data_IF_710444180308
#
_entry.id   IF_710444180308
#
_cell.length_a   1.000
_cell.length_b   1.000
_cell.length_c   1.000
_cell.angle_alpha   90.00
_cell.angle_beta   90.00
_cell.angle_gamma   90.00
#
_symmetry.space_group_name_H-M   'P 1'
#
loop_
_entity.id
_entity.type
_entity.pdbx_description
1 polymer ?
#
# COMPACT_ATOMS: atom_id res chain seq x y z
N UNK A 1 22.30 13.35 -33.55
CA UNK A 1 22.25 12.27 -33.64
C UNK A 1 23.10 11.87 -32.30
N UNK A 2 22.08 11.13 -31.29
CA UNK A 2 22.79 10.08 -30.06
C UNK A 2 23.07 10.77 -28.61
N UNK A 3 23.28 10.87 -27.16
CA UNK A 3 22.13 10.32 -26.86
C UNK A 3 22.56 10.10 -25.47
N UNK A 4 21.68 10.53 -24.30
CA UNK A 4 21.49 10.21 -23.14
C UNK A 4 22.82 8.93 -22.55
N UNK A 5 23.59 9.62 -22.14
CA UNK A 5 24.52 9.06 -20.95
C UNK A 5 23.51 9.45 -20.02
N UNK A 6 22.51 8.83 -19.48
CA UNK A 6 22.10 8.50 -17.96
C UNK A 6 23.45 8.09 -17.57
N UNK A 7 23.75 9.28 -16.59
CA UNK A 7 24.90 8.32 -15.78
C UNK A 7 24.56 7.59 -14.97
N UNK A 8 25.25 6.13 -14.96
CA UNK A 8 25.25 4.97 -14.33
C UNK A 8 24.52 5.23 -12.16
N UNK A 9 25.03 6.47 -12.22
CA UNK A 9 25.23 6.79 -10.77
C UNK A 9 24.08 7.57 -10.50
N UNK A 10 23.64 7.37 -9.01
CA UNK A 10 22.20 7.87 -8.69
C UNK A 10 22.20 9.30 -8.34
N UNK A 11 20.85 9.98 -8.50
CA UNK A 11 21.68 11.12 -8.23
C UNK A 11 21.90 12.27 -6.69
N UNK A 12 21.65 11.66 -5.27
CA UNK A 12 22.19 11.86 -4.46
C UNK A 12 23.90 11.57 -4.41
N UNK A 13 24.58 10.51 -5.34
CA UNK A 13 25.99 10.28 -5.11
C UNK A 13 26.65 11.29 -6.57
N UNK A 14 25.56 11.62 -7.40
CA UNK A 14 26.40 13.07 -8.27
C UNK A 14 26.35 14.43 -7.88
N UNK A 15 25.69 14.78 -6.39
CA UNK A 15 25.24 15.45 -5.73
C UNK A 15 26.69 15.88 -4.66
N UNK A 16 26.97 14.87 -4.77
CA UNK A 16 28.27 14.82 -3.64
C UNK A 16 29.62 15.58 -4.34
N UNK A 17 29.49 15.16 -5.67
CA UNK A 17 31.03 15.09 -6.28
C UNK A 17 30.84 16.94 -7.27
N UNK A 18 29.34 17.55 -6.48
CA UNK A 18 29.97 18.96 -6.76
C UNK A 18 30.48 19.94 -5.85
N UNK A 19 31.62 20.33 -5.90
CA UNK A 19 32.59 21.22 -5.72
C UNK A 19 31.69 22.77 -5.62
N UNK A 20 31.43 23.32 -4.20
CA UNK A 20 30.69 24.23 -4.12
C UNK A 20 32.02 25.73 -3.47
N UNK A 21 33.28 25.03 -2.81
CA UNK A 21 33.87 25.97 -1.79
C UNK A 21 35.27 26.28 -2.72
N UNK A 22 35.53 25.72 -3.48
CA UNK A 22 36.99 25.94 -4.77
C UNK A 22 36.43 25.34 -6.01
N UNK A 23 36.03 25.48 -6.46
CA UNK A 23 35.55 25.46 -7.53
C UNK A 23 36.62 25.78 -8.59
N UNK A 24 36.96 24.59 -9.59
CA UNK A 24 37.98 25.25 -10.40
C UNK A 24 37.22 24.96 -11.55
N UNK A 25 35.67 24.68 -12.06
CA UNK A 25 34.98 24.93 -13.07
C UNK A 25 33.76 25.67 -11.97
N UNK A 26 32.77 26.14 -13.17
CA UNK A 26 31.92 26.99 -12.40
C UNK A 26 30.47 26.10 -11.86
N UNK A 27 29.74 26.52 -10.95
CA UNK A 27 28.97 25.23 -10.23
C UNK A 27 27.72 24.94 -11.68
N UNK A 28 27.63 25.94 -12.59
CA UNK A 28 26.79 25.91 -13.70
C UNK A 28 27.12 24.52 -14.71
N UNK A 29 28.77 24.29 -14.93
CA UNK A 29 29.55 23.70 -15.42
C UNK A 29 29.62 22.33 -14.65
N UNK A 30 29.72 22.07 -13.40
CA UNK A 30 29.64 21.25 -13.19
C UNK A 30 28.35 20.38 -13.07
N UNK A 31 27.05 21.32 -12.99
CA UNK A 31 25.42 20.75 -12.39
C UNK A 31 25.74 20.18 -13.99
N UNK A 32 26.11 20.86 -15.25
CA UNK A 32 25.61 20.59 -16.69
C UNK A 32 26.60 19.02 -17.22
N UNK A 33 27.52 19.20 -16.27
CA UNK A 33 28.49 17.93 -16.93
C UNK A 33 27.84 16.21 -15.92
N UNK A 34 27.66 16.89 -14.29
CA UNK A 34 26.75 15.96 -13.80
C UNK A 34 24.97 15.34 -14.38
N UNK A 35 24.63 16.12 -15.17
CA UNK A 35 23.26 16.02 -15.79
C UNK A 35 22.36 16.16 -13.78
N UNK A 36 22.65 17.34 -13.22
CA UNK A 36 22.04 17.71 -12.00
C UNK A 36 21.32 19.13 -12.86
N UNK A 37 20.20 19.17 -11.78
CA UNK A 37 19.38 20.21 -12.29
C UNK A 37 20.04 21.43 -11.31
N UNK A 38 20.69 22.51 -12.01
CA UNK A 38 21.39 23.39 -10.67
C UNK A 38 20.69 24.22 -9.73
N UNK A 39 19.20 24.37 -10.08
CA UNK A 39 18.48 25.30 -8.46
C UNK A 39 18.10 24.11 -7.55
N UNK A 40 18.24 22.79 -7.84
CA UNK A 40 18.13 21.80 -6.62
C UNK A 40 19.61 21.37 -6.30
N UNK A 41 20.84 22.41 -6.54
CA UNK A 41 21.71 22.45 -5.22
C UNK A 41 22.07 23.18 -4.47
N UNK A 42 21.45 24.58 -4.73
CA UNK A 42 21.34 25.02 -3.19
C UNK A 42 19.92 25.34 -2.64
N UNK A 43 19.35 23.96 -3.28
CA UNK A 43 18.15 23.84 -1.84
C UNK A 43 18.50 23.36 -0.60
N UNK A 44 18.59 23.35 0.48
CA UNK A 44 18.66 23.55 1.74
C UNK A 44 17.38 22.33 2.19
N UNK A 45 17.32 21.48 1.86
CA UNK A 45 16.21 20.52 3.13
C UNK A 45 15.85 21.48 4.70
N UNK A 46 14.74 22.06 4.72
CA UNK A 46 14.28 22.98 5.24
C UNK A 46 14.34 21.52 6.89
N UNK A 47 15.06 22.55 8.24
CA UNK A 47 14.81 21.18 9.54
C UNK A 47 13.47 20.91 9.34
N UNK A 48 13.32 19.64 10.40
CA UNK A 48 11.61 19.78 10.40
C UNK A 48 11.18 20.84 11.69
N UNK A 49 10.41 21.02 11.55
CA UNK A 49 9.93 22.27 12.35
C UNK A 49 9.30 22.30 13.54
N UNK A 50 9.75 22.42 14.73
CA UNK A 50 9.08 22.10 15.73
C UNK A 50 8.15 21.86 15.93
N UNK A 51 6.99 22.14 15.53
CA UNK A 51 5.35 21.93 15.25
C UNK A 51 4.97 20.56 14.67
N UNK A 52 6.16 20.32 13.93
CA UNK A 52 6.16 19.10 13.24
C UNK A 52 6.52 17.75 14.08
N UNK A 53 7.67 17.94 15.47
CA UNK A 53 7.97 17.07 16.32
C UNK A 53 6.85 17.38 17.68
N UNK A 54 5.97 17.82 18.03
CA UNK A 54 4.84 18.50 18.74
C UNK A 54 3.96 17.37 18.24
N UNK A 55 3.69 17.27 17.02
CA UNK A 55 2.46 16.44 16.19
C UNK A 55 2.88 15.59 16.56
N UNK A 56 4.39 15.08 16.29
CA UNK A 56 4.49 13.38 16.10
C UNK A 56 4.42 13.26 17.30
N UNK A 57 4.75 13.35 18.63
CA UNK A 57 5.03 13.22 20.27
C UNK A 57 3.84 13.08 20.84
N UNK A 58 2.74 14.17 20.22
CA UNK A 58 1.21 14.05 20.39
C UNK A 58 0.43 12.75 19.56
N UNK A 59 0.86 12.57 18.50
CA UNK A 59 0.41 11.54 17.87
C UNK A 59 0.82 10.02 19.03
N UNK A 60 2.16 9.80 18.89
CA UNK A 60 3.26 8.75 19.22
C UNK A 60 1.95 8.58 20.78
N UNK A 61 1.74 9.54 21.56
CA UNK A 61 0.99 9.48 23.00
C UNK A 61 -0.48 9.05 22.93
N UNK A 62 -1.07 9.55 21.63
CA UNK A 62 -2.64 8.67 21.32
C UNK A 62 -2.46 7.31 21.13
N UNK A 63 -1.39 7.01 20.23
CA UNK A 63 -1.39 5.97 19.85
C UNK A 63 -0.75 4.91 20.68
N UNK A 64 0.11 4.99 21.65
CA UNK A 64 0.44 4.20 23.16
C UNK A 64 -0.58 4.24 23.68
N UNK A 65 -1.74 4.99 23.77
CA UNK A 65 -2.40 4.83 24.94
C UNK A 65 -3.85 3.92 23.73
N UNK A 66 -3.92 4.65 22.27
CA UNK A 66 -5.02 3.92 21.49
C UNK A 66 -4.01 2.94 20.48
N UNK A 67 -3.87 1.89 20.33
CA UNK A 67 -3.67 1.41 19.28
C UNK A 67 -3.77 0.88 18.01
N UNK A 68 -5.34 1.14 18.23
CA UNK A 68 -6.40 0.50 17.51
C UNK A 68 -6.71 1.73 16.71
N UNK A 69 -6.21 2.83 16.87
CA UNK A 69 -6.72 3.96 15.95
C UNK A 69 -5.77 4.09 14.91
N UNK A 70 -6.47 3.93 13.93
CA UNK A 70 -5.69 4.49 12.37
C UNK A 70 -5.92 6.35 12.27
N UNK A 71 -5.10 6.54 11.37
CA UNK A 71 -5.16 7.89 11.25
C UNK A 71 -6.14 8.76 10.94
N UNK A 72 -7.39 8.42 10.32
CA UNK A 72 -8.24 9.33 10.68
C UNK A 72 -9.40 9.20 11.79
N UNK A 73 -8.84 8.43 12.67
CA UNK A 73 -9.49 8.66 14.47
C UNK A 73 -8.40 9.67 14.80
N UNK A 74 -7.36 9.48 15.18
CA UNK A 74 -6.25 10.04 15.14
C UNK A 74 -6.10 11.53 14.90
N UNK A 75 -6.69 11.89 13.94
CA UNK A 75 -6.66 12.85 13.07
C UNK A 75 -8.32 13.63 14.13
N UNK A 76 -9.21 13.02 14.26
CA UNK A 76 -10.33 13.10 14.83
C UNK A 76 -9.57 13.95 16.02
N UNK A 77 -9.36 13.13 16.88
CA UNK A 77 -8.60 13.37 18.50
C UNK A 77 -7.76 14.32 18.06
N UNK A 78 -6.90 14.84 17.39
CA UNK A 78 -5.97 15.93 17.51
C UNK A 78 -7.06 17.08 17.38
N UNK A 79 -7.82 17.21 16.37
CA UNK A 79 -8.50 18.27 15.93
C UNK A 79 -9.76 18.46 17.25
N UNK A 80 -10.48 17.50 18.02
CA UNK A 80 -11.31 17.53 18.60
C UNK A 80 -11.19 17.68 20.32
N UNK A 81 -9.93 17.05 20.72
CA UNK A 81 -9.65 16.73 22.14
C UNK A 81 -8.49 17.64 22.35
N UNK A 82 -7.34 17.63 21.70
CA UNK A 82 -6.63 18.65 21.93
C UNK A 82 -6.30 19.53 21.22
N UNK A 83 -7.00 19.95 20.19
CA UNK A 83 -7.53 21.49 19.16
C UNK A 83 -6.41 21.66 18.65
N UNK A 84 -5.79 20.83 17.92
CA UNK A 84 -4.81 20.71 16.96
C UNK A 84 -5.34 20.76 15.86
N UNK A 85 -5.51 21.61 14.82
CA UNK A 85 -5.95 21.66 13.82
C UNK A 85 -4.89 20.79 12.63
N UNK A 86 -5.57 20.00 12.25
CA UNK A 86 -4.60 19.27 11.05
C UNK A 86 -5.27 18.26 10.17
N UNK A 87 -4.56 18.45 8.54
CA UNK A 87 -5.02 17.76 8.08
C UNK A 87 -5.02 16.11 8.18
N UNK A 88 -6.11 14.85 7.93
CA UNK A 88 -5.51 13.54 8.22
C UNK A 88 -4.37 12.79 7.21
N UNK A 89 -4.18 13.26 6.01
CA UNK A 89 -3.21 12.91 5.03
C UNK A 89 -1.39 13.48 5.82
N UNK A 90 -1.59 15.03 6.74
CA UNK A 90 -0.32 14.89 7.27
C UNK A 90 -0.21 14.00 8.56
N UNK A 91 -1.10 13.62 9.28
CA UNK A 91 -1.52 12.85 10.20
C UNK A 91 -1.09 11.50 9.23
N UNK A 92 -1.02 11.14 7.97
CA UNK A 92 -0.94 9.67 7.59
C UNK A 92 0.65 9.99 7.62
N UNK A 93 1.13 10.60 6.96
CA UNK A 93 2.41 10.95 6.39
C UNK A 93 3.46 10.98 7.77
N UNK A 94 3.17 11.82 9.09
CA UNK A 94 3.95 11.16 10.07
C UNK A 94 3.50 10.33 10.55
N UNK A 95 2.56 8.87 10.81
CA UNK A 95 2.65 7.69 11.31
C UNK A 95 3.11 6.80 10.30
N UNK A 96 3.49 7.18 8.99
CA UNK A 96 4.70 6.31 7.78
C UNK A 96 6.00 6.96 8.31
N UNK A 97 6.21 7.83 8.39
CA UNK A 97 7.90 8.49 8.87
C UNK A 97 8.18 7.80 10.03
N UNK A 98 7.05 7.69 11.15
CA UNK A 98 7.32 7.14 12.31
C UNK A 98 7.01 5.65 12.97
N UNK A 99 6.71 4.85 11.52
CA UNK A 99 6.54 3.81 11.64
C UNK A 99 5.17 3.16 12.36
N UNK A 100 4.23 4.12 12.59
CA UNK A 100 3.33 3.69 12.94
C UNK A 100 2.14 3.53 12.44
N UNK A 101 1.36 2.39 12.77
CA UNK A 101 0.15 1.88 11.98
C UNK A 101 -0.51 1.51 13.45
N UNK A 102 -2.16 1.10 12.68
CA UNK A 102 -3.17 0.60 13.67
C UNK A 102 -3.19 -0.53 13.51
N UNK A 103 -3.26 -1.24 15.26
CA UNK A 103 -3.38 -2.49 15.25
C UNK A 103 -4.57 -2.85 15.91
N UNK A 104 -5.21 -3.88 14.74
CA UNK A 104 -6.81 -4.15 15.26
C UNK A 104 -6.86 -5.78 14.41
N UNK A 105 -7.41 -6.71 14.91
CA UNK A 105 -7.87 -7.80 14.51
C UNK A 105 -8.78 -7.32 12.95
N UNK A 106 -8.20 -8.34 11.86
CA UNK A 106 -8.81 -8.19 11.13
C UNK A 106 -9.89 -9.59 11.04
N UNK A 107 -11.28 -9.49 10.18
CA UNK A 107 -11.80 -10.27 10.27
C UNK A 107 -11.75 -11.36 9.70
N UNK A 108 -11.71 -12.24 10.77
CA UNK A 108 -10.65 -13.81 10.87
C UNK A 108 -12.30 -14.39 10.03
N UNK A 109 -12.32 -14.32 8.74
CA UNK A 109 -12.91 -14.93 7.64
C UNK A 109 -13.10 -16.59 7.45
N UNK A 110 -11.99 -16.93 8.27
CA UNK A 110 -11.44 -18.84 8.04
C UNK A 110 -11.52 -19.22 9.26
N UNK A 111 -12.19 -18.69 10.57
CA UNK A 111 -13.04 -19.60 11.73
C UNK A 111 -13.97 -20.46 11.11
N UNK A 112 -13.81 -21.93 11.35
CA UNK A 112 -14.56 -23.05 11.30
C UNK A 112 -15.65 -22.75 12.55
N UNK A 113 -16.63 -23.13 12.35
CA UNK A 113 -17.69 -23.46 13.23
C UNK A 113 -17.21 -24.57 13.91
N UNK A 114 -16.91 -25.48 15.37
CA UNK A 114 -16.51 -26.64 15.94
C UNK A 114 -17.31 -27.07 16.05
N UNK A 115 -18.87 -27.20 15.46
CA UNK A 115 -19.90 -27.84 15.43
C UNK A 115 -20.20 -28.50 13.97
N UNK A 116 -19.37 -28.20 12.56
CA UNK A 116 -19.17 -28.62 11.34
C UNK A 116 -18.25 -29.86 11.40
N UNK A 117 -18.97 -30.98 10.91
CA UNK A 117 -17.78 -31.85 10.46
C UNK A 117 -17.25 -31.83 9.68
N UNK A 118 -15.70 -31.93 9.62
CA UNK A 118 -14.77 -31.98 8.93
C UNK A 118 -14.47 -33.24 7.92
N UNK A 119 -15.09 -32.98 6.51
CA UNK A 119 -15.19 -33.74 5.52
C UNK A 119 -13.99 -34.12 5.22
N UNK A 120 -13.18 -35.27 4.68
CA UNK A 120 -11.94 -35.22 4.40
C UNK A 120 -12.01 -34.93 2.69
N UNK A 121 -11.03 -34.34 2.31
CA UNK A 121 -10.88 -33.97 0.94
C UNK A 121 -10.42 -34.88 0.07
N UNK A 122 -11.49 -35.35 -0.77
CA UNK A 122 -11.32 -36.80 -1.39
C UNK A 122 -10.79 -36.87 -2.99
N UNK A 123 -10.35 -35.12 -3.53
CA UNK A 123 -9.52 -35.46 -4.94
C UNK A 123 -7.83 -35.31 -4.20
N UNK A 124 -7.39 -35.42 -2.51
CA UNK A 124 -6.01 -35.56 -2.18
C UNK A 124 -5.18 -36.45 -2.74
N UNK A 125 -4.30 -36.78 -3.68
CA UNK A 125 -3.30 -36.79 -4.05
C UNK A 125 -3.75 -37.42 -5.86
N UNK A 126 -5.20 -37.08 -6.16
CA UNK A 126 -5.25 -37.20 -7.56
C UNK A 126 -5.07 -36.18 -8.88
N UNK A 127 -3.98 -36.62 -9.74
CA UNK A 127 -3.76 -36.06 -10.44
C UNK A 127 -4.48 -35.68 -11.60
N UNK A 128 -4.99 -34.40 -11.84
CA UNK A 128 -5.60 -33.95 -13.14
C UNK A 128 -4.78 -33.46 -14.11
N UNK A 129 -5.44 -34.25 -15.13
CA UNK A 129 -3.99 -34.09 -16.71
C UNK A 129 -5.28 -34.26 -17.12
N UNK A 130 -6.40 -33.77 -17.99
CA UNK A 130 -7.40 -34.18 -19.01
C UNK A 130 -8.70 -33.15 -18.09
N UNK A 131 -9.26 -33.07 -19.14
CA UNK A 131 -10.42 -32.51 -19.52
C UNK A 131 -11.31 -33.25 -18.88
N UNK A 132 -12.76 -32.83 -17.98
CA UNK A 132 -13.82 -33.64 -17.54
C UNK A 132 -13.24 -34.57 -16.50
N UNK A 133 -11.91 -34.62 -16.13
CA UNK A 133 -11.38 -35.61 -15.12
C UNK A 133 -12.43 -35.00 -13.66
N UNK A 134 -12.53 -33.53 -13.05
CA UNK A 134 -12.87 -32.87 -11.84
C UNK A 134 -13.68 -31.96 -12.76
N UNK A 135 -14.90 -31.43 -11.75
CA UNK A 135 -15.46 -30.28 -12.01
C UNK A 135 -15.90 -29.79 -10.78
N UNK A 136 -15.57 -28.53 -10.67
CA UNK A 136 -16.46 -27.63 -9.46
C UNK A 136 -17.62 -26.62 -9.74
N UNK A 137 -18.59 -26.82 -8.85
CA UNK A 137 -19.34 -25.59 -8.27
C UNK A 137 -18.97 -24.48 -7.74
N UNK A 138 -19.46 -23.22 -8.05
CA UNK A 138 -19.58 -21.74 -7.39
C UNK A 138 -20.23 -20.86 -7.60
N UNK A 139 -21.00 -20.49 -6.29
CA UNK A 139 -21.96 -19.97 -6.18
C UNK A 139 -21.34 -18.44 -6.05
N UNK A 140 -22.04 -17.69 -6.95
CA UNK A 140 -21.79 -16.12 -6.80
C UNK A 140 -22.39 -15.01 -6.67
N UNK A 141 -22.59 -14.20 -5.52
CA UNK A 141 -23.69 -13.33 -5.13
C UNK A 141 -23.23 -12.17 -5.83
N UNK A 142 -24.33 -11.30 -6.75
CA UNK A 142 -24.04 -10.57 -7.61
C UNK A 142 -25.31 -9.71 -7.26
N UNK A 143 -24.82 -8.20 -6.76
CA UNK A 143 -25.33 -7.00 -6.09
C UNK A 143 -26.11 -6.29 -7.84
N UNK A 144 -27.42 -6.38 -8.06
CA UNK A 144 -28.13 -5.62 -8.87
C UNK A 144 -29.04 -4.62 -8.45
N UNK A 145 -29.63 -3.54 -9.11
CA UNK A 145 -30.07 -2.21 -8.08
C UNK A 145 -31.14 -2.78 -7.90
N UNK A 146 -32.03 -3.54 -7.76
CA UNK A 146 -33.31 -3.31 -6.92
C UNK A 146 -33.00 -5.24 -6.31
N UNK A 147 -32.06 -6.09 -6.16
CA UNK A 147 -31.90 -7.12 -5.66
C UNK A 147 -30.76 -7.80 -6.09
N UNK A 148 -30.44 -9.35 -5.67
CA UNK A 148 -29.20 -9.75 -5.82
C UNK A 148 -29.71 -11.10 -7.00
N UNK A 149 -28.46 -11.56 -8.14
CA UNK A 149 -28.29 -12.07 -8.77
C UNK A 149 -27.70 -13.38 -8.05
N UNK A 150 -27.84 -14.31 -8.19
CA UNK A 150 -27.22 -15.79 -7.27
C UNK A 150 -27.05 -16.51 -8.95
N UNK A 151 -25.64 -16.36 -9.44
CA UNK A 151 -24.94 -17.13 -10.84
C UNK A 151 -24.26 -18.37 -9.83
N UNK A 152 -24.82 -19.39 -10.39
CA UNK A 152 -24.10 -20.69 -10.09
C UNK A 152 -23.25 -21.05 -11.48
N UNK A 153 -22.18 -21.17 -11.73
CA UNK A 153 -20.90 -22.06 -12.33
C UNK A 153 -20.38 -23.17 -12.40
N UNK A 154 -20.69 -23.66 -13.16
CA UNK A 154 -20.27 -25.08 -13.65
C UNK A 154 -18.78 -25.28 -14.22
N UNK A 155 -17.52 -25.20 -13.92
CA UNK A 155 -16.17 -25.10 -14.14
C UNK A 155 -15.52 -26.62 -13.98
N UNK A 156 -14.83 -26.60 -15.09
CA UNK A 156 -13.54 -27.74 -15.58
C UNK A 156 -12.63 -27.74 -14.58
N UNK A 157 -12.22 -28.25 -14.20
CA UNK A 157 -10.58 -27.79 -13.44
C UNK A 157 -9.37 -28.09 -14.60
N UNK A 158 -9.10 -28.69 -15.33
CA UNK A 158 -7.84 -28.63 -16.01
C UNK A 158 -8.11 -27.77 -16.85
N UNK A 159 -9.16 -27.54 -17.81
CA UNK A 159 -9.58 -26.88 -19.15
C UNK A 159 -9.69 -25.30 -18.33
N UNK A 160 -10.27 -25.11 -17.03
CA UNK A 160 -10.39 -23.67 -16.33
C UNK A 160 -11.83 -23.00 -17.23
N UNK A 161 -12.23 -23.90 -17.85
CA UNK A 161 -13.75 -23.33 -18.91
C UNK A 161 -14.73 -23.74 -17.93
N UNK A 162 -16.09 -22.76 -18.40
CA UNK A 162 -17.28 -22.79 -17.79
C UNK A 162 -18.09 -23.74 -18.58
N UNK A 163 -18.93 -24.81 -17.95
CA UNK A 163 -19.38 -26.00 -19.09
C UNK A 163 -20.66 -25.24 -19.15
N UNK A 164 -21.02 -24.58 -17.54
CA UNK A 164 -22.59 -24.36 -17.52
C UNK A 164 -22.46 -23.48 -16.52
N UNK A 165 -23.76 -22.52 -16.73
CA UNK A 165 -23.88 -21.53 -15.58
C UNK A 165 -25.02 -21.14 -15.79
N UNK A 166 -26.05 -21.25 -14.48
CA UNK A 166 -27.18 -20.95 -14.55
C UNK A 166 -27.69 -18.90 -13.41
N UNK A 167 -28.33 -18.58 -13.86
CA UNK A 167 -28.61 -17.33 -12.86
C UNK A 167 -29.88 -17.46 -12.33
N UNK A 168 -30.24 -17.30 -11.10
CA UNK A 168 -31.66 -16.56 -10.42
C UNK A 168 -31.65 -15.56 -9.75
N UNK A 169 -33.08 -14.92 -10.14
CA UNK A 169 -33.41 -13.60 -9.19
C UNK A 169 -33.84 -14.42 -7.97
#
# INVERSE_FOLDING_TARGET
MKKNLVSEIPVYKRRLLVDMDTPDLSVTDQAALLALNRTGLYYKPAPPSEDDLVIKLHIDKIYTSHPEFGYRRICWWLNNKDHILINHKAVLNHMRETGIQAIYPRQNTSKPNPENKVYPYLLKGLTIDHPDHVWSIDITYIPVKTDWLYLTAIIDWFSRYVLHWNSAI
#
